data_IF_737221056149
#
_entry.id   IF_737221056149
#
_cell.length_a   1.000
_cell.length_b   1.000
_cell.length_c   1.000
_cell.angle_alpha   90.00
_cell.angle_beta   90.00
_cell.angle_gamma   90.00
#
_symmetry.space_group_name_H-M   'P 1'
#
loop_
_entity.id
_entity.type
_entity.pdbx_description
1 polymer ?
#
# COMPACT_ATOMS: atom_id res chain seq x y z
N UNK A 1 7.05 1.32 7.37
CA UNK A 1 7.94 0.22 6.41
C UNK A 1 7.33 -0.86 6.48
N UNK A 2 9.02 -1.91 7.39
CA UNK A 2 8.26 -2.75 7.63
C UNK A 2 7.20 -3.54 8.08
N UNK A 3 6.13 -2.98 9.10
CA UNK A 3 5.14 -3.33 9.49
C UNK A 3 3.81 -2.98 8.06
N UNK A 4 4.36 -2.04 7.28
CA UNK A 4 3.22 -1.67 6.15
C UNK A 4 3.45 -3.26 5.35
N UNK A 5 4.74 -4.08 4.95
CA UNK A 5 4.95 -4.56 4.18
C UNK A 5 4.00 -6.22 4.43
N UNK A 6 4.32 -6.55 6.11
CA UNK A 6 3.91 -7.48 6.41
C UNK A 6 2.27 -7.42 7.11
N UNK A 7 1.60 -6.15 6.56
CA UNK A 7 -0.07 -6.03 6.53
C UNK A 7 -0.26 -6.43 5.59
N UNK A 8 0.35 -6.21 4.35
CA UNK A 8 0.15 -5.97 2.88
C UNK A 8 0.22 -7.44 2.20
N UNK A 9 1.88 -8.43 2.66
CA UNK A 9 1.92 -9.46 2.44
C UNK A 9 0.57 -10.34 3.04
N UNK A 10 0.16 -10.02 4.40
CA UNK A 10 -1.05 -11.10 5.06
C UNK A 10 -2.24 -10.76 4.45
N UNK A 11 -2.36 -9.31 3.85
CA UNK A 11 -4.10 -9.01 3.06
C UNK A 11 -4.20 -9.62 1.82
N UNK A 12 -3.05 -9.21 1.16
CA UNK A 12 -2.78 -9.29 -0.31
C UNK A 12 -1.99 -10.56 -0.92
N UNK A 13 -1.19 -11.31 0.06
CA UNK A 13 -0.53 -12.26 -0.13
C UNK A 13 0.79 -12.42 -1.16
N UNK A 14 0.86 -10.57 -1.60
CA UNK A 14 2.20 -10.16 -2.17
C UNK A 14 3.26 -8.94 -1.37
N UNK A 15 4.87 -9.59 -2.05
CA UNK A 15 5.61 -8.84 -1.53
C UNK A 15 5.58 -7.23 -1.82
N UNK A 16 5.00 -6.27 -0.74
CA UNK A 16 4.98 -4.98 -1.08
C UNK A 16 6.54 -4.24 -0.76
N UNK A 17 7.55 -4.65 -0.34
CA UNK A 17 8.49 -4.71 0.02
C UNK A 17 9.65 -3.58 -0.89
N UNK A 18 9.78 -3.93 -2.09
CA UNK A 18 10.39 -3.27 -3.43
C UNK A 18 9.18 -1.64 -3.59
N UNK A 19 8.07 -2.01 -3.66
CA UNK A 19 6.99 -0.90 -4.44
C UNK A 19 6.88 0.17 -2.66
N UNK A 20 6.70 -0.45 -1.39
CA UNK A 20 6.90 0.33 -0.94
C UNK A 20 8.21 1.72 -0.37
N UNK A 21 9.35 0.42 -0.36
CA UNK A 21 10.79 1.58 -0.41
C UNK A 21 10.34 2.46 -1.78
N UNK A 22 9.59 2.64 -2.91
CA UNK A 22 9.57 3.66 -4.16
C UNK A 22 8.93 5.03 -3.54
N UNK A 23 7.84 4.54 -2.36
CA UNK A 23 6.62 5.68 -1.64
C UNK A 23 7.14 6.56 -0.77
N UNK A 24 6.71 7.76 -0.55
CA UNK A 24 7.09 8.53 0.51
C UNK A 24 6.45 8.35 1.35
N UNK A 25 6.62 9.00 2.94
CA UNK A 25 5.90 8.95 3.69
C UNK A 25 4.64 9.05 4.07
N UNK A 26 4.01 9.91 3.46
CA UNK A 26 3.00 10.63 2.67
C UNK A 26 1.54 9.65 2.25
N UNK A 27 2.96 8.76 1.31
CA UNK A 27 2.10 7.84 0.41
C UNK A 27 1.94 6.78 1.36
N UNK A 28 2.83 6.54 2.33
CA UNK A 28 2.40 5.57 3.39
C UNK A 28 1.36 5.43 4.39
N UNK A 29 1.21 7.12 4.93
CA UNK A 29 0.11 7.07 5.82
C UNK A 29 -0.83 6.82 4.91
N UNK A 30 -1.58 7.25 3.70
CA UNK A 30 -2.47 7.26 2.83
C UNK A 30 -2.46 5.63 2.46
N UNK A 31 -1.49 4.21 2.42
CA UNK A 31 -1.74 2.93 2.05
C UNK A 31 -2.57 2.55 3.31
N UNK A 32 -2.20 3.22 4.86
CA UNK A 32 -2.62 2.21 5.69
C UNK A 32 -4.44 3.26 5.86
N UNK A 33 -4.80 3.59 5.43
CA UNK A 33 -6.15 4.07 5.26
C UNK A 33 -6.91 3.42 4.07
N UNK A 34 -5.83 3.36 3.04
CA UNK A 34 -6.74 2.17 1.63
C UNK A 34 -6.08 0.51 2.08
N UNK A 35 -5.81 0.37 2.62
CA UNK A 35 -5.53 -1.73 3.56
C UNK A 35 -6.61 -1.47 4.41
N UNK A 36 -7.11 -0.38 4.79
CA UNK A 36 -8.82 -0.76 5.92
C UNK A 36 -9.84 -0.73 4.59
N UNK A 37 -9.75 0.20 3.72
CA UNK A 37 -10.86 0.23 2.56
C UNK A 37 -10.85 -0.62 1.39
N UNK A 38 -9.49 -0.95 1.08
CA UNK A 38 -9.32 -1.42 -0.36
C UNK A 38 -9.64 -3.17 -0.15
N UNK A 39 -9.70 -3.92 -0.88
CA UNK A 39 -9.40 -5.50 -0.82
C UNK A 39 -8.23 -6.03 -1.69
N UNK A 40 -8.10 -5.13 -2.90
CA UNK A 40 -6.85 -5.85 -3.32
C UNK A 40 -5.92 -4.37 -3.08
N UNK A 41 -4.55 -5.31 -3.40
CA UNK A 41 -3.43 -4.58 -3.68
C UNK A 41 -3.55 -3.59 -4.98
N UNK A 42 -4.05 -4.21 -5.98
CA UNK A 42 -4.73 -2.83 -7.40
C UNK A 42 -5.01 -2.03 -6.77
N UNK A 43 -6.17 -2.15 -6.12
CA UNK A 43 -7.12 -0.66 -5.48
C UNK A 43 -6.23 0.12 -4.70
N UNK A 44 -5.70 -0.07 -4.15
CA UNK A 44 -4.28 0.50 -3.41
C UNK A 44 -3.43 1.26 -4.32
N UNK A 45 -2.87 1.12 -5.33
CA UNK A 45 -1.94 1.44 -6.04
C UNK A 45 -2.68 2.11 -7.22
N UNK A 46 -3.87 1.99 -7.46
CA UNK A 46 -4.81 2.68 -8.06
C UNK A 46 -4.48 4.37 -7.96
N UNK A 47 -5.69 4.20 -6.22
CA UNK A 47 -5.71 5.11 -5.31
C UNK A 47 -4.59 6.41 -5.02
N UNK A 48 -3.70 5.38 -4.96
CA UNK A 48 -2.09 6.31 -4.61
C UNK A 48 -2.28 6.80 -5.96
N UNK A 49 -2.20 6.17 -7.29
CA UNK A 49 -1.72 6.54 -8.28
C UNK A 49 -2.31 8.13 -9.38
N UNK A 50 -3.84 7.65 -8.91
CA UNK A 50 -4.66 8.89 -9.50
C UNK A 50 -3.70 9.94 -9.46
N UNK A 51 -3.48 11.06 -10.28
CA UNK A 51 -3.67 12.59 -10.11
C UNK A 51 -5.15 12.61 -10.82
N UNK A 52 -5.40 14.07 -9.78
CA UNK A 52 -6.68 14.89 -10.07
C UNK A 52 -6.75 15.57 -10.80
#
# INVERSE_FOLDING_TARGET
RLFLNRMMESKYHEDCSAWLCTLSTAQMEQIFNLILTCDTLGEVKTQLVTPE
#
